data_IF_037604451329
#
_entry.id   IF_037604451329
#
_cell.length_a   1.000
_cell.length_b   1.000
_cell.length_c   1.000
_cell.angle_alpha   90.00
_cell.angle_beta   90.00
_cell.angle_gamma   90.00
#
_symmetry.space_group_name_H-M   'P 1'
#
loop_
_entity.id
_entity.type
_entity.pdbx_description
1 polymer ?
#
# COMPACT_ATOMS: atom_id res chain seq x y z
N UNK A 1 -18.38 -1.84 -13.82
CA UNK A 1 -18.59 -0.89 -12.37
C UNK A 1 -18.23 -1.93 -10.97
N UNK A 2 -17.82 -1.44 -9.82
CA UNK A 2 -18.35 -2.14 -8.81
C UNK A 2 -18.79 -1.31 -7.57
N UNK A 3 -20.10 -2.16 -7.20
CA UNK A 3 -20.87 -0.46 -5.84
C UNK A 3 -20.22 -1.34 -4.47
N UNK A 4 -20.52 -0.52 -3.45
CA UNK A 4 -20.46 -1.11 -2.08
C UNK A 4 -21.81 -0.64 -1.85
N UNK A 5 -23.22 -0.72 -1.21
CA UNK A 5 -24.09 -0.68 -0.74
C UNK A 5 -23.62 -0.43 0.91
N UNK A 6 -23.35 0.78 1.53
CA UNK A 6 -23.20 1.11 3.04
C UNK A 6 -24.44 1.34 3.62
N UNK A 7 -24.72 0.86 4.44
CA UNK A 7 -25.58 1.21 5.61
C UNK A 7 -24.55 2.00 7.01
N UNK A 8 -25.50 2.84 7.46
CA UNK A 8 -25.66 3.61 8.47
C UNK A 8 -24.11 2.87 9.54
N UNK A 9 -24.77 1.90 10.04
CA UNK A 9 -23.49 0.65 10.87
C UNK A 9 -22.13 0.69 9.95
N UNK A 10 -22.42 0.36 8.56
CA UNK A 10 -20.92 0.21 7.82
C UNK A 10 -20.45 1.63 7.65
N UNK A 11 -21.07 2.51 7.56
CA UNK A 11 -20.53 3.62 7.68
C UNK A 11 -19.90 4.14 9.07
N UNK A 12 -20.48 3.90 10.38
CA UNK A 12 -20.00 3.91 11.32
C UNK A 12 -18.84 3.21 11.30
N UNK A 13 -18.85 1.68 11.13
CA UNK A 13 -17.28 0.78 10.75
C UNK A 13 -16.26 1.17 10.21
N UNK A 14 -16.66 2.20 9.54
CA UNK A 14 -15.69 2.49 8.59
C UNK A 14 -14.32 2.92 8.96
N UNK A 15 -13.52 1.63 8.65
CA UNK A 15 -11.77 2.31 9.18
C UNK A 15 -10.56 2.17 7.95
N UNK A 16 -9.48 3.02 8.87
CA UNK A 16 -8.68 2.51 8.32
C UNK A 16 -7.77 1.26 8.59
N UNK A 17 -7.03 0.74 7.89
CA UNK A 17 -5.82 -0.22 8.09
C UNK A 17 -4.48 -0.37 7.00
N UNK A 18 -3.41 -0.42 7.90
CA UNK A 18 -1.91 -0.85 6.68
C UNK A 18 -2.01 -2.38 6.38
N UNK A 19 -1.78 -2.75 4.90
CA UNK A 19 -1.23 -4.29 4.76
C UNK A 19 -0.12 -4.28 3.93
N UNK A 20 1.34 -4.52 4.88
CA UNK A 20 2.20 -4.87 3.98
C UNK A 20 2.23 -5.79 3.03
N UNK A 21 1.72 -6.70 2.97
CA UNK A 21 1.87 -8.01 2.06
C UNK A 21 0.61 -7.45 0.58
N UNK A 22 -0.20 -6.59 1.04
CA UNK A 22 -0.95 -5.79 0.09
C UNK A 22 -0.01 -4.90 -0.30
N UNK A 23 0.26 -3.95 -0.43
CA UNK A 23 2.11 -3.32 -0.55
C UNK A 23 2.60 -4.01 -1.32
N UNK A 24 3.41 -5.45 -1.29
CA UNK A 24 4.25 -5.74 -1.90
C UNK A 24 3.59 -6.88 -2.72
N UNK A 25 2.01 -7.38 -3.21
CA UNK A 25 1.87 -7.81 -4.36
C UNK A 25 1.56 -6.57 -4.90
N UNK A 26 1.11 -5.25 -5.08
CA UNK A 26 0.94 -4.31 -5.69
C UNK A 26 2.03 -3.83 -6.25
N UNK A 27 3.17 -3.81 -5.27
CA UNK A 27 4.75 -3.40 -6.45
C UNK A 27 5.02 -4.02 -7.59
N UNK A 28 4.37 -5.85 -7.53
CA UNK A 28 4.09 -6.63 -8.97
C UNK A 28 3.89 -5.65 -10.06
N UNK A 29 2.88 -5.45 -9.98
CA UNK A 29 2.20 -4.12 -11.02
C UNK A 29 3.10 -3.25 -11.54
N UNK A 30 4.02 -2.45 -10.61
CA UNK A 30 4.73 -1.18 -10.93
C UNK A 30 6.36 -2.09 -11.91
N UNK A 31 6.68 -3.52 -10.83
CA UNK A 31 7.48 -4.05 -11.60
C UNK A 31 7.78 -4.48 -12.85
N UNK A 32 6.33 -5.21 -13.19
CA UNK A 32 5.69 -5.54 -14.82
C UNK A 32 5.21 -4.60 -15.69
N UNK A 33 5.25 -3.37 -15.16
CA UNK A 33 4.46 -2.01 -15.86
C UNK A 33 4.84 -1.04 -15.17
N UNK A 34 6.25 -0.80 -15.39
CA UNK A 34 7.13 0.69 -15.11
C UNK A 34 5.89 1.98 -15.58
N UNK A 35 5.40 2.00 -16.66
CA UNK A 35 4.36 2.65 -17.19
C UNK A 35 3.40 3.36 -16.29
N UNK A 36 2.62 2.56 -15.26
CA UNK A 36 1.72 2.57 -13.99
C UNK A 36 2.14 3.69 -12.78
N UNK A 37 3.39 4.59 -12.66
CA UNK A 37 3.73 5.28 -12.00
C UNK A 37 5.33 5.49 -11.95
N UNK A 38 5.33 7.11 -13.13
CA UNK A 38 6.46 7.25 -13.42
C UNK A 38 7.22 7.54 -11.58
N UNK A 39 6.44 8.11 -10.59
CA UNK A 39 6.84 8.10 -9.30
C UNK A 39 7.47 7.06 -8.59
N UNK A 40 6.88 5.67 -9.07
CA UNK A 40 8.33 4.72 -8.57
C UNK A 40 9.15 4.01 -9.48
N UNK A 41 9.73 4.59 -10.44
CA UNK A 41 10.75 4.68 -11.07
C UNK A 41 11.95 4.40 -10.22
N UNK A 42 12.46 5.51 -9.31
CA UNK A 42 13.33 5.15 -8.19
C UNK A 42 13.62 3.83 -7.59
N UNK A 43 12.49 4.02 -7.11
CA UNK A 43 12.05 2.62 -6.08
C UNK A 43 12.21 1.44 -6.83
N UNK A 44 11.86 1.37 -8.03
CA UNK A 44 11.80 0.21 -9.47
C UNK A 44 12.95 -0.13 -9.29
N UNK A 45 14.08 1.09 -10.09
CA UNK A 45 15.36 0.47 -9.80
C UNK A 45 16.05 -0.21 -8.60
N UNK A 46 16.07 0.40 -7.81
CA UNK A 46 16.72 -0.22 -6.54
C UNK A 46 15.93 -1.68 -6.50
N UNK A 47 14.55 -1.60 -6.33
CA UNK A 47 14.23 -2.87 -6.13
C UNK A 47 14.64 -4.36 -7.47
N UNK A 48 15.23 -3.75 -8.38
CA UNK A 48 15.50 -4.93 -9.36
C UNK A 48 16.75 -5.31 -9.06
N UNK A 49 17.62 -4.45 -8.86
CA UNK A 49 19.29 -4.46 -8.23
C UNK A 49 19.06 -5.57 -7.27
N UNK A 50 18.28 -5.56 -5.85
CA UNK A 50 17.91 -6.16 -4.67
C UNK A 50 17.79 -7.13 -4.98
N UNK A 51 16.59 -7.61 -6.00
CA UNK A 51 15.90 -9.29 -6.79
C UNK A 51 16.75 -9.56 -7.68
N UNK A 52 18.11 -9.04 -8.04
CA UNK A 52 19.34 -9.93 -8.70
C UNK A 52 19.30 -11.67 -7.89
N UNK A 53 18.94 -12.58 -8.53
CA UNK A 53 19.44 -13.51 -8.40
C UNK A 53 17.88 -14.47 -7.40
N UNK A 54 16.56 -13.49 -7.57
CA UNK A 54 15.36 -13.89 -7.02
C UNK A 54 15.04 -13.99 -8.11
N UNK A 55 14.12 -15.32 -8.71
CA UNK A 55 13.27 -15.47 -9.52
C UNK A 55 11.80 -15.41 -9.30
N UNK A 56 11.43 -14.04 -9.90
CA UNK A 56 10.00 -13.59 -9.52
C UNK A 56 9.14 -13.84 -10.43
N UNK A 57 9.44 -14.84 -11.55
CA UNK A 57 8.19 -15.37 -12.31
C UNK A 57 7.27 -16.27 -12.02
N UNK A 58 7.42 -16.62 -10.78
CA UNK A 58 6.06 -17.08 -10.25
C UNK A 58 5.17 -16.08 -9.34
N UNK A 59 5.78 -14.61 -8.64
CA UNK A 59 4.82 -13.63 -8.48
C UNK A 59 4.28 -13.04 -9.42
N UNK A 60 4.97 -12.95 -10.39
CA UNK A 60 4.67 -11.80 -11.82
C UNK A 60 3.76 -12.81 -12.30
N UNK A 61 3.24 -14.21 -12.42
CA UNK A 61 2.43 -14.74 -13.27
C UNK A 61 1.16 -14.67 -12.10
N UNK A 62 1.04 -14.29 -10.97
CA UNK A 62 -0.20 -13.99 -10.00
C UNK A 62 -0.79 -12.68 -10.64
N UNK A 63 0.01 -11.84 -11.48
CA UNK A 63 -0.48 -10.67 -11.74
C UNK A 63 -1.24 -11.02 -12.97
N UNK A 64 -3.06 -10.89 -12.92
CA UNK A 64 -3.61 -10.83 -14.14
C UNK A 64 -3.16 -10.19 -15.28
N UNK A 65 -3.95 -10.32 -16.44
CA UNK A 65 -3.75 -9.68 -17.60
C UNK A 65 -4.24 -8.21 -17.15
N UNK A 66 -5.61 -8.08 -16.84
CA UNK A 66 -6.27 -7.00 -15.98
C UNK A 66 -5.66 -6.16 -14.81
N UNK A 67 -4.85 -6.95 -14.03
CA UNK A 67 -3.87 -6.29 -13.18
C UNK A 67 -4.45 -7.14 -11.35
N UNK A 68 -5.42 -7.88 -11.86
CA UNK A 68 -6.11 -8.34 -10.42
C UNK A 68 -4.98 -8.94 -9.96
N UNK A 69 -4.95 -9.37 -8.71
CA UNK A 69 -4.74 -10.72 -7.53
C UNK A 69 -5.55 -11.42 -7.14
N UNK A 70 -5.05 -12.33 -6.86
CA UNK A 70 -5.97 -13.38 -6.35
C UNK A 70 -6.36 -12.53 -4.97
N UNK A 71 -7.78 -12.75 -4.18
CA UNK A 71 -7.90 -12.33 -3.25
C UNK A 71 -7.27 -13.37 -1.97
N UNK A 72 -7.15 -14.40 -1.86
CA UNK A 72 -6.50 -15.45 -1.04
C UNK A 72 -5.04 -14.87 -0.66
N UNK A 73 -4.33 -13.62 -1.40
CA UNK A 73 -3.17 -13.58 -1.06
C UNK A 73 -3.26 -12.25 -0.87
N UNK A 74 -4.49 -11.28 -0.39
CA UNK A 74 -4.71 -10.15 -0.10
C UNK A 74 -5.74 -10.41 1.43
N UNK A 75 -5.52 -11.08 2.42
CA UNK A 75 -6.73 -11.35 3.49
C UNK A 75 -6.83 -10.08 4.06
N UNK A 76 -7.89 -9.76 4.67
CA UNK A 76 -8.35 -8.61 4.94
C UNK A 76 -7.56 -8.73 6.86
N UNK A 77 -6.85 -7.45 7.00
CA UNK A 77 -6.34 -6.95 7.61
C UNK A 77 -7.21 -7.33 9.30
N UNK A 78 -6.47 -7.89 10.31
CA UNK A 78 -7.34 -8.31 11.58
C UNK A 78 -7.22 -6.90 12.84
N UNK A 79 -6.22 -6.35 12.60
CA UNK A 79 -5.22 -5.02 12.97
C UNK A 79 -5.49 -4.25 12.70
N UNK A 80 -5.02 -2.85 12.77
CA UNK A 80 -4.84 -1.74 12.37
C UNK A 80 -3.64 -1.60 11.21
N UNK A 81 -2.29 -2.06 11.37
CA UNK A 81 -1.20 -2.16 11.16
C UNK A 81 -0.18 -3.57 11.56
N UNK A 82 -0.98 -4.89 11.20
CA UNK A 82 -0.06 -5.75 11.53
C UNK A 82 1.06 -6.09 10.45
N UNK A 83 1.68 -6.88 11.27
CA UNK A 83 3.29 -7.60 10.63
C UNK A 83 3.07 -8.10 9.14
N UNK A 84 3.87 -7.90 8.28
CA UNK A 84 4.30 -8.63 7.10
C UNK A 84 4.00 -10.26 6.90
N UNK A 85 5.00 -10.89 8.55
CA UNK A 85 4.94 -11.98 8.98
C UNK A 85 3.23 -12.79 9.25
N UNK A 86 2.57 -11.45 10.07
CA UNK A 86 1.12 -12.18 10.67
C UNK A 86 0.39 -12.37 9.28
N UNK A 87 0.50 -11.20 8.40
CA UNK A 87 -0.54 -11.46 7.16
C UNK A 87 -0.11 -12.65 6.25
N UNK A 88 1.24 -12.74 6.33
CA UNK A 88 1.82 -13.98 5.07
C UNK A 88 1.41 -15.21 6.12
N UNK A 89 1.33 -15.54 7.48
CA UNK A 89 0.98 -16.44 7.98
C UNK A 89 -0.81 -16.59 8.05
N UNK A 90 -1.14 -15.59 7.59
CA UNK A 90 -2.57 -15.73 7.12
C UNK A 90 -3.25 -16.54 5.85
N UNK A 91 -2.36 -15.91 4.92
CA UNK A 91 -2.15 -16.42 3.71
C UNK A 91 -1.67 -17.91 3.56
N UNK A 92 -0.46 -18.36 4.65
CA UNK A 92 -0.26 -19.90 4.60
C UNK A 92 -1.11 -21.05 5.05
N UNK A 93 -2.33 -20.44 5.48
CA UNK A 93 -3.59 -21.12 6.09
C UNK A 93 -5.38 -21.40 5.07
N UNK A 94 -4.78 -20.83 3.96
CA UNK A 94 -5.66 -20.64 3.03
C UNK A 94 -5.75 -22.08 2.54
N UNK A 95 -7.18 -22.35 2.64
CA UNK A 95 -7.96 -23.72 1.70
C UNK A 95 -7.28 -23.74 0.32
N UNK A 96 -7.56 -25.40 0.09
CA UNK A 96 -6.74 -25.28 -1.19
C UNK A 96 -8.33 -24.76 -2.58
N UNK A 97 -9.23 -25.14 -1.51
CA UNK A 97 -10.72 -24.69 -2.63
C UNK A 97 -10.66 -23.36 -2.48
N UNK A 98 -10.05 -22.27 -1.88
CA UNK A 98 -10.35 -20.94 -1.64
C UNK A 98 -9.26 -20.46 -3.00
N UNK A 99 -8.08 -20.95 -2.96
CA UNK A 99 -6.94 -20.82 -3.94
C UNK A 99 -6.88 -21.18 -5.10
N UNK A 100 -8.01 -22.28 -5.13
CA UNK A 100 -8.67 -22.76 -6.51
C UNK A 100 -9.61 -21.33 -7.01
N UNK A 101 -10.61 -21.47 -6.36
CA UNK A 101 -11.48 -20.16 -6.66
C UNK A 101 -10.90 -18.77 -6.61
N UNK A 102 -9.94 -18.55 -6.30
CA UNK A 102 -9.37 -16.56 -6.46
C UNK A 102 -8.49 -17.05 -7.51
N UNK A 103 -7.76 -17.84 -7.62
CA UNK A 103 -6.78 -18.05 -9.23
C UNK A 103 -7.66 -17.71 -10.18
N UNK A 104 -8.71 -18.77 -10.67
CA UNK A 104 -9.92 -18.72 -11.15
C UNK A 104 -10.16 -17.28 -11.61
N UNK A 105 -10.91 -17.15 -10.43
CA UNK A 105 -11.46 -15.37 -9.95
C UNK A 105 -10.55 -14.25 -10.92
N UNK A 106 -9.58 -14.31 -10.32
CA UNK A 106 -8.43 -13.40 -10.58
C UNK A 106 -7.97 -13.25 -12.18
N UNK A 107 -7.95 -14.54 -13.25
CA UNK A 107 -7.43 -14.57 -14.07
C UNK A 107 -8.61 -14.51 -15.26
N UNK A 108 -9.76 -14.74 -14.66
CA UNK A 108 -11.09 -14.92 -15.93
C UNK A 108 -11.34 -13.61 -16.32
N UNK A 109 -11.78 -13.52 -17.95
CA UNK A 109 -11.84 -14.73 -18.64
C UNK A 109 -10.59 -15.67 -19.33
N UNK A 110 -8.92 -15.24 -18.95
CA UNK A 110 -8.21 -15.50 -19.25
C UNK A 110 -8.09 -17.17 -18.73
N UNK A 111 -7.21 -18.39 -19.59
CA UNK A 111 -6.58 -18.88 -18.81
C UNK A 111 -5.69 -19.06 -17.65
N UNK A 112 -5.19 -19.62 -16.42
CA UNK A 112 -4.02 -19.61 -16.07
C UNK A 112 -3.13 -20.00 -16.46
N UNK A 113 -1.78 -18.69 -16.28
CA UNK A 113 -0.88 -19.54 -16.95
C UNK A 113 -0.06 -19.96 -16.00
N UNK A 114 1.20 -21.07 -16.60
CA UNK A 114 2.08 -21.69 -15.92
C UNK A 114 2.65 -20.90 -14.99
N UNK A 115 2.37 -21.16 -13.71
CA UNK A 115 2.79 -22.32 -13.26
C UNK A 115 1.47 -22.71 -12.78
N UNK A 116 0.62 -21.72 -12.33
CA UNK A 116 -0.59 -21.35 -11.81
C UNK A 116 -1.39 -22.23 -12.40
N UNK A 117 -1.38 -23.19 -13.49
CA UNK A 117 -2.41 -23.91 -14.33
C UNK A 117 -2.22 -25.20 -13.91
N UNK A 118 -0.80 -25.83 -14.28
CA UNK A 118 -0.57 -27.51 -13.27
C UNK A 118 -0.36 -27.17 -11.90
N UNK A 119 -0.50 -26.34 -10.61
CA UNK A 119 -1.11 -26.79 -9.81
C UNK A 119 -2.87 -26.55 -9.62
N UNK A 120 -3.33 -25.72 -10.22
CA UNK A 120 -5.32 -26.28 -10.55
C UNK A 120 -5.05 -27.05 -10.74
N UNK A 121 -4.81 -28.00 -11.73
CA UNK A 121 -4.58 -29.25 -12.45
C UNK A 121 -4.00 -30.40 -11.73
N UNK A 122 -3.43 -30.34 -11.06
CA UNK A 122 -2.78 -31.09 -9.91
C UNK A 122 -3.28 -31.07 -8.41
N UNK A 123 -4.61 -31.21 -8.46
CA UNK A 123 -5.65 -31.03 -7.46
C UNK A 123 -5.04 -30.29 -5.87
N UNK A 124 -5.78 -30.49 -4.76
CA UNK A 124 -5.41 -29.73 -3.60
C UNK A 124 -4.27 -29.58 -3.34
N UNK A 125 -3.90 -30.89 -3.34
CA UNK A 125 -2.22 -31.37 -2.53
C UNK A 125 -0.66 -30.07 -3.67
N UNK A 126 -0.91 -30.12 -4.85
CA UNK A 126 -0.98 -29.50 -5.76
C UNK A 126 -0.85 -27.59 -5.61
N UNK A 127 -1.82 -27.22 -5.03
CA UNK A 127 -2.29 -25.98 -4.60
C UNK A 127 -1.80 -25.46 -3.47
N UNK A 128 -1.80 -26.35 -2.12
CA UNK A 128 -0.88 -26.32 -1.10
C UNK A 128 0.22 -26.15 -1.49
N UNK A 129 1.38 -26.89 -2.28
CA UNK A 129 2.38 -26.43 -1.99
C UNK A 129 2.70 -25.18 -3.08
N UNK A 130 2.41 -24.87 -3.88
CA UNK A 130 2.02 -23.83 -4.63
C UNK A 130 1.55 -22.51 -3.93
N UNK A 131 1.30 -22.59 -2.89
CA UNK A 131 1.03 -21.35 -1.56
C UNK A 131 2.32 -21.27 -0.68
N UNK A 132 2.65 -22.81 -0.67
CA UNK A 132 3.69 -22.70 0.02
C UNK A 132 5.16 -21.94 -0.43
N UNK A 133 5.45 -22.16 -1.95
CA UNK A 133 6.45 -21.64 -2.56
C UNK A 133 6.20 -20.16 -2.83
N UNK A 134 4.60 -20.05 -3.15
CA UNK A 134 4.65 -18.62 -3.12
C UNK A 134 4.89 -17.75 -1.72
N UNK A 135 4.53 -18.41 -0.54
CA UNK A 135 4.79 -17.99 0.87
C UNK A 135 6.17 -17.75 0.68
N UNK A 136 6.53 -18.38 0.85
CA UNK A 136 8.47 -18.34 0.47
C UNK A 136 9.30 -17.31 -0.33
N UNK A 137 8.64 -17.10 -1.67
CA UNK A 137 8.98 -16.39 -2.60
C UNK A 137 8.81 -15.06 -2.15
N UNK A 138 7.14 -14.63 -1.77
CA UNK A 138 6.39 -13.61 -1.36
C UNK A 138 7.60 -13.28 0.05
N UNK A 139 7.81 -13.73 1.09
CA UNK A 139 8.80 -13.24 2.31
C UNK A 139 10.03 -12.62 1.81
N UNK A 140 10.81 -13.74 0.74
CA UNK A 140 11.88 -12.97 0.35
C UNK A 140 12.19 -12.08 -1.06
N UNK A 141 10.74 -11.55 -1.40
CA UNK A 141 10.28 -10.70 -2.20
C UNK A 141 10.54 -9.10 -1.52
N UNK A 142 9.61 -9.21 -0.33
CA UNK A 142 9.66 -8.47 0.64
C UNK A 142 10.73 -7.51 1.43
N UNK A 143 11.36 -8.20 1.58
CA UNK A 143 12.78 -7.94 2.02
C UNK A 143 13.54 -7.72 1.28
N UNK A 144 13.49 -8.09 0.27
CA UNK A 144 14.54 -7.32 -0.86
C UNK A 144 13.92 -6.07 -1.40
N UNK A 145 12.64 -6.40 -1.74
CA UNK A 145 12.28 -4.78 -2.94
C UNK A 145 11.82 -3.74 -1.60
N UNK A 146 10.98 -4.37 -0.61
CA UNK A 146 9.82 -3.41 -0.03
C UNK A 146 10.15 -3.43 1.37
N UNK A 147 10.63 -3.79 2.34
CA UNK A 147 11.08 -3.61 3.60
C UNK A 147 11.98 -2.40 3.86
N UNK A 148 13.05 -2.65 2.96
CA UNK A 148 14.08 -1.52 3.45
C UNK A 148 13.61 -0.05 3.16
N UNK A 149 12.31 0.02 2.17
CA UNK A 149 11.80 1.38 2.01
C UNK A 149 10.07 1.16 2.65
N UNK A 150 9.89 0.55 3.64
CA UNK A 150 8.76 0.23 4.44
C UNK A 150 8.51 1.21 5.44
N UNK A 151 9.53 1.67 6.11
CA UNK A 151 9.42 2.49 7.69
C UNK A 151 8.87 3.85 6.88
N UNK A 152 9.33 4.37 5.59
CA UNK A 152 9.23 5.70 4.65
C UNK A 152 8.24 5.61 4.26
N UNK A 153 7.38 4.36 3.66
CA UNK A 153 6.27 4.06 2.95
C UNK A 153 5.11 3.98 3.85
N UNK A 154 5.50 3.74 5.01
CA UNK A 154 4.12 4.11 6.37
C UNK A 154 3.68 5.62 6.63
N UNK A 155 5.10 6.13 6.97
CA UNK A 155 4.86 7.58 6.99
C UNK A 155 3.90 8.56 6.22
N UNK A 156 4.17 8.06 4.75
CA UNK A 156 3.35 8.41 3.63
C UNK A 156 1.46 8.00 3.99
N UNK A 157 1.72 6.57 4.08
CA UNK A 157 0.22 6.13 4.46
C UNK A 157 -0.59 6.42 5.29
N UNK A 158 -0.07 6.79 6.63
CA UNK A 158 -0.23 7.24 7.79
C UNK A 158 -0.62 9.16 7.84
N UNK A 159 0.36 9.76 7.31
CA UNK A 159 -0.09 11.03 6.84
C UNK A 159 -1.08 10.59 5.68
N UNK A 160 -1.35 9.72 4.80
CA UNK A 160 -2.98 10.01 3.96
C UNK A 160 -3.90 10.13 4.78
N UNK A 161 -3.87 8.63 6.27
CA UNK A 161 -4.90 8.66 6.74
C UNK A 161 -5.47 9.66 7.58
N UNK A 162 -4.03 10.47 8.28
CA UNK A 162 -4.92 11.71 9.21
C UNK A 162 -4.99 12.39 8.10
N UNK A 163 -4.82 12.99 7.01
CA UNK A 163 -5.38 13.73 6.11
C UNK A 163 -7.10 13.65 5.78
N UNK A 164 -7.30 11.40 5.66
CA UNK A 164 -8.37 11.58 5.61
C UNK A 164 -9.41 11.86 6.79
N UNK A 165 -9.25 11.65 7.72
CA UNK A 165 -9.94 11.16 9.16
C UNK A 165 -10.30 12.92 8.97
N UNK A 166 -8.95 13.86 9.10
CA UNK A 166 -9.51 15.10 8.98
C UNK A 166 -11.03 15.97 8.17
N UNK A 167 -10.62 15.17 6.95
CA UNK A 167 -12.12 14.75 5.87
C UNK A 167 -13.08 14.81 6.86
N UNK A 168 -13.11 13.48 6.78
CA UNK A 168 -14.14 12.76 7.51
C UNK A 168 -14.75 13.71 8.48
N UNK A 169 -14.00 14.53 9.37
CA UNK A 169 -14.79 15.01 10.91
C UNK A 169 -14.83 16.53 10.54
N UNK A 170 -14.38 17.11 9.38
CA UNK A 170 -14.79 18.36 8.55
C UNK A 170 -15.86 18.49 8.00
N UNK A 171 -16.36 17.47 6.79
CA UNK A 171 -17.12 17.51 5.98
C UNK A 171 -18.02 15.69 5.88
N UNK A 172 -17.87 15.28 6.82
CA UNK A 172 -18.42 13.92 7.05
C UNK A 172 -17.75 13.01 5.77
N UNK A 173 -18.86 11.39 5.84
CA UNK A 173 -18.60 10.27 4.74
C UNK A 173 -17.97 11.03 3.49
N UNK A 174 -19.39 11.74 2.44
CA UNK A 174 -18.53 12.53 1.24
C UNK A 174 -17.80 13.17 1.64
N UNK A 175 -17.08 13.39 1.72
CA UNK A 175 -15.68 14.44 2.16
C UNK A 175 -14.44 13.37 2.20
N UNK A 176 -14.70 12.59 2.80
CA UNK A 176 -14.04 11.42 2.78
C UNK A 176 -13.32 10.70 1.76
N UNK A 177 -14.70 10.71 0.85
CA UNK A 177 -14.76 9.53 -0.32
C UNK A 177 -14.18 10.68 -1.59
N UNK A 178 -14.65 11.95 -1.81
CA UNK A 178 -14.45 12.90 -2.34
C UNK A 178 -13.31 12.73 -3.25
N UNK A 179 -11.95 12.90 -2.52
CA UNK A 179 -10.71 13.32 -3.17
C UNK A 179 -10.27 12.22 -3.16
N UNK A 180 -10.52 10.65 -3.07
CA UNK A 180 -9.53 9.81 -3.23
C UNK A 180 -8.96 9.00 -4.45
N UNK A 181 -10.16 9.29 -5.02
CA UNK A 181 -9.59 8.81 -6.57
C UNK A 181 -11.27 9.49 -7.75
N UNK A 182 -10.84 9.71 -8.61
CA UNK A 182 -11.59 10.63 -9.85
C UNK A 182 -12.29 9.37 -10.02
N UNK A 183 -12.21 8.48 -10.42
CA UNK A 183 -12.71 6.80 -10.34
C UNK A 183 -14.02 6.00 -9.28
N UNK A 184 -13.78 6.90 -8.62
CA UNK A 184 -14.43 6.61 -6.73
C UNK A 184 -15.58 7.59 -6.76
N UNK A 185 -16.36 7.58 -6.21
CA UNK A 185 -17.25 8.26 -6.14
C UNK A 185 -18.33 7.98 -5.11
N UNK A 186 -19.09 8.70 -3.99
CA UNK A 186 -20.57 8.38 -3.51
C UNK A 186 -21.85 8.95 -3.43
N UNK A 187 -22.63 8.23 -3.42
CA UNK A 187 -23.74 8.73 -3.66
C UNK A 187 -25.04 8.03 -2.80
N UNK A 188 -25.93 8.23 -2.17
CA UNK A 188 -27.26 8.08 -1.74
C UNK A 188 -26.86 6.39 -1.01
N UNK A 189 -25.63 6.95 -0.19
CA UNK A 189 -25.34 5.47 0.47
C UNK A 189 -24.41 4.46 0.08
N UNK A 190 -23.96 4.66 -1.52
CA UNK A 190 -23.29 3.75 -2.61
C UNK A 190 -21.88 4.14 -2.91
N UNK A 191 -21.07 3.72 -2.57
CA UNK A 191 -19.79 3.78 -3.03
C UNK A 191 -19.05 2.99 -4.30
N UNK A 192 -19.37 4.11 -5.17
CA UNK A 192 -19.25 3.29 -6.93
C UNK A 192 -18.05 3.38 -6.89
N UNK A 193 -16.76 2.36 -7.93
CA UNK A 193 -15.40 1.95 -8.14
C UNK A 193 -15.72 2.05 -9.93
N UNK A 194 -15.80 3.14 -10.78
CA UNK A 194 -15.63 3.28 -12.22
C UNK A 194 -14.35 2.48 -12.31
N UNK A 195 -14.07 2.10 -14.26
CA UNK A 195 -12.95 1.65 -14.70
C UNK A 195 -12.91 0.65 -14.61
N UNK A 196 -13.66 -0.29 -13.79
CA UNK A 196 -13.21 -1.83 -13.47
C UNK A 196 -13.25 -2.73 -14.26
N UNK A 197 -12.79 -3.39 -14.36
CA UNK A 197 -12.58 -4.85 -15.61
C UNK A 197 -13.75 -5.83 -14.71
N UNK A 198 -14.97 -6.43 -15.33
CA UNK A 198 -16.15 -6.88 -14.95
C UNK A 198 -17.17 -5.71 -13.73
N UNK A 199 -17.68 -6.45 -13.10
CA UNK A 199 -18.44 -5.42 -11.94
C UNK A 199 -19.34 -6.68 -11.34
N UNK A 200 -19.61 -6.01 -9.93
CA UNK A 200 -20.69 -6.34 -9.07
C UNK A 200 -20.97 -4.93 -8.58
N UNK A 201 -22.47 -5.67 -7.75
CA UNK A 201 -22.79 -4.62 -6.37
C UNK A 201 -23.05 -5.73 -5.20
N UNK A 202 -22.53 -5.12 -4.02
CA UNK A 202 -22.84 -6.35 -2.98
C UNK A 202 -23.02 -4.98 -2.03
N UNK A 203 -23.88 -5.32 -0.71
CA UNK A 203 -24.45 -4.89 0.24
C UNK A 203 -22.92 -5.54 1.45
N UNK A 204 -22.51 -4.14 2.06
CA UNK A 204 -21.54 -4.20 3.08
C UNK A 204 -22.06 -4.89 4.45
N UNK A 205 -23.47 -4.80 5.00
CA UNK A 205 -24.16 -5.78 5.23
C UNK A 205 -23.64 -6.14 6.97
N UNK A 206 -23.65 -5.17 8.15
CA UNK A 206 -22.61 -4.78 8.46
C UNK A 206 -21.42 -5.05 8.77
N UNK A 207 -20.77 -5.39 7.92
CA UNK A 207 -19.29 -5.98 7.96
C UNK A 207 -18.19 -4.50 7.74
N UNK A 208 -18.71 -3.47 7.78
CA UNK A 208 -18.35 -2.02 7.43
C UNK A 208 -17.55 -1.98 6.18
N UNK A 209 -16.71 -0.52 5.97
CA UNK A 209 -15.50 -0.42 5.00
C UNK A 209 -14.76 -0.38 5.36
N UNK A 210 -13.28 -1.29 4.88
CA UNK A 210 -11.86 -1.34 4.99
C UNK A 210 -11.20 -0.50 3.95
N UNK A 211 -10.25 0.80 4.78
CA UNK A 211 -10.17 1.58 3.42
C UNK A 211 -8.47 1.37 3.75
N UNK A 212 -7.67 1.07 2.86
CA UNK A 212 -6.56 1.28 2.97
C UNK A 212 -5.34 1.67 1.97
N UNK A 213 -4.68 3.13 2.07
CA UNK A 213 -3.90 3.77 1.55
C UNK A 213 -2.98 2.46 0.96
N UNK A 214 -2.17 3.25 -0.65
CA UNK A 214 -1.10 2.27 -0.88
C UNK A 214 -0.17 3.15 -1.43
N UNK A 215 0.95 2.94 -1.22
CA UNK A 215 1.99 3.57 -2.44
C UNK A 215 2.10 3.16 -4.05
N UNK A 216 1.94 1.56 -4.14
CA UNK A 216 1.60 0.78 -5.01
C UNK A 216 0.74 1.06 -5.71
N UNK A 217 -0.54 1.23 -5.29
CA UNK A 217 -1.52 1.43 -6.04
C UNK A 217 -2.22 2.74 -6.78
N UNK A 218 -2.44 2.24 -8.05
CA UNK A 218 -2.50 3.28 -9.19
C UNK A 218 -4.22 3.73 -9.63
N UNK A 219 -5.14 2.62 -8.77
CA UNK A 219 -5.86 3.25 -9.01
C UNK A 219 -6.90 2.39 -7.66
N UNK A 220 -8.27 2.64 -7.34
CA UNK A 220 -8.76 1.94 -6.39
C UNK A 220 -9.06 0.34 -6.72
N UNK A 221 -8.76 -0.64 -5.88
CA UNK A 221 -8.38 -1.58 -6.04
C UNK A 221 -9.28 -2.63 -5.07
N UNK A 222 -11.07 -2.66 -4.94
CA UNK A 222 -12.10 -3.85 -4.27
C UNK A 222 -11.27 -4.94 -4.66
N UNK A 223 -11.87 -5.90 -3.77
CA UNK A 223 -11.98 -7.59 -4.15
C UNK A 223 -12.10 -7.71 -5.25
N UNK A 224 -11.90 -8.78 -5.83
CA UNK A 224 -11.93 -9.27 -6.98
C UNK A 224 -13.61 -9.88 -6.54
N UNK A 225 -13.95 -10.70 -5.78
CA UNK A 225 -14.81 -11.64 -5.41
C UNK A 225 -16.26 -10.49 -4.50
N UNK A 226 -17.34 -10.65 -5.12
CA UNK A 226 -18.57 -9.94 -4.57
C UNK A 226 -18.79 -10.49 -2.84
N UNK A 227 -18.10 -11.74 -2.80
CA UNK A 227 -18.34 -12.51 -1.24
C UNK A 227 -17.59 -11.96 -0.29
N UNK A 228 -16.19 -11.51 -0.77
CA UNK A 228 -15.52 -11.02 0.15
C UNK A 228 -15.88 -9.48 0.78
N UNK A 229 -15.33 -9.49 1.93
CA UNK A 229 -15.67 -8.10 2.76
C UNK A 229 -15.44 -7.22 2.00
N UNK A 230 -16.50 -6.02 2.06
CA UNK A 230 -15.63 -4.48 1.76
C UNK A 230 -14.64 -4.03 2.13
N UNK A 231 -14.14 -3.77 1.23
CA UNK A 231 -12.27 -3.86 1.48
C UNK A 231 -12.09 -2.51 0.58
N UNK A 232 -11.22 -1.23 0.24
CA UNK A 232 -10.62 -0.80 -1.12
C UNK A 232 -9.39 -0.55 -0.44
N UNK A 233 -8.19 -1.13 -1.37
CA UNK A 233 -6.98 -0.36 -1.37
C UNK A 233 -7.07 0.79 -2.26
N UNK A 234 -6.41 1.54 -2.11
CA UNK A 234 -6.44 3.09 -2.81
C UNK A 234 -5.03 3.72 -2.97
N UNK A 235 -5.14 4.89 -3.73
CA UNK A 235 -3.44 5.42 -4.33
C UNK A 235 -3.43 6.50 -3.18
N UNK A 236 -2.68 6.28 -2.19
CA UNK A 236 -2.03 7.35 -0.95
C UNK A 236 -1.80 8.70 -1.90
N UNK A 237 -1.91 9.48 -0.85
CA UNK A 237 -1.48 10.85 -1.52
C UNK A 237 -0.19 11.29 -0.73
N UNK A 238 0.55 11.60 -1.34
CA UNK A 238 2.55 12.23 -0.95
C UNK A 238 3.10 11.20 -1.25
N UNK A 239 2.64 10.26 -1.95
CA UNK A 239 3.57 9.18 -2.63
C UNK A 239 4.88 9.91 -3.29
N UNK A 240 5.03 11.31 -3.77
CA UNK A 240 6.52 11.83 -4.43
C UNK A 240 7.05 11.95 -3.43
N UNK A 241 6.72 12.18 -1.65
CA UNK A 241 7.38 12.75 -1.00
C UNK A 241 8.70 11.87 -0.73
N UNK A 242 8.27 10.59 -0.71
CA UNK A 242 9.21 9.32 -0.68
C UNK A 242 10.53 9.63 -0.97
N UNK A 243 10.78 10.71 -2.02
CA UNK A 243 12.12 11.10 -3.04
C UNK A 243 12.98 12.24 -2.48
N UNK A 244 11.64 13.18 -1.81
CA UNK A 244 11.70 14.49 -1.14
C UNK A 244 12.77 14.14 0.06
N UNK A 245 14.06 14.63 0.38
CA UNK A 245 15.24 14.15 1.55
C UNK A 245 14.15 15.29 2.62
N UNK A 246 14.15 14.78 3.98
CA UNK A 246 13.80 15.81 4.86
C UNK A 246 13.86 16.98 4.86
N UNK A 247 13.35 18.00 5.44
CA UNK A 247 13.78 19.23 5.63
C UNK A 247 14.71 19.53 6.50
N UNK A 248 16.01 20.00 5.79
CA UNK A 248 16.82 20.30 7.03
C UNK A 248 16.35 20.76 8.14
N UNK A 249 17.27 20.20 9.23
CA UNK A 249 16.68 20.88 10.59
C UNK A 249 16.73 22.32 10.59
N UNK A 250 15.80 23.11 11.29
CA UNK A 250 16.25 24.57 11.39
C UNK A 250 17.33 25.05 11.94
N UNK A 251 18.52 25.62 11.07
CA UNK A 251 19.85 25.82 11.73
C UNK A 251 19.56 26.67 13.15
N UNK A 252 20.20 25.64 14.02
CA UNK A 252 20.18 25.92 15.54
C UNK A 252 20.40 27.96 15.05
N UNK A 253 19.64 28.63 15.91
CA UNK A 253 19.60 30.03 16.20
C UNK A 253 20.87 30.57 16.83
N UNK A 254 21.44 31.01 16.69
CA UNK A 254 22.66 31.81 16.79
C UNK A 254 22.24 32.67 17.72
N UNK A 255 21.52 32.11 19.40
CA UNK A 255 21.33 32.85 20.03
C UNK A 255 22.75 33.91 20.52
N UNK A 256 22.43 35.05 20.04
CA UNK A 256 23.47 36.08 20.63
C UNK A 256 22.97 36.23 21.78
N UNK A 257 23.78 36.19 22.68
CA UNK A 257 23.66 36.50 24.16
C UNK A 257 24.37 37.53 24.27
N UNK A 258 23.88 38.45 23.15
CA UNK A 258 24.65 39.91 23.54
C UNK A 258 24.40 40.19 25.07
N UNK A 259 25.20 40.46 26.05
CA UNK A 259 24.38 41.09 27.16
C UNK A 259 24.51 42.15 26.87
N UNK A 260 23.82 42.96 27.33
CA UNK A 260 23.31 44.25 27.39
C UNK A 260 24.07 45.57 27.75
N UNK A 261 25.67 45.83 27.06
CA UNK A 261 26.98 47.04 27.34
C UNK A 261 26.45 48.10 26.33
N UNK A 262 26.45 48.90 26.61
CA UNK A 262 26.46 50.20 25.29
C UNK A 262 27.69 50.90 24.92
N UNK A 263 27.60 49.61 23.68
CA UNK A 263 28.81 50.12 22.58
C UNK A 263 29.09 48.79 21.96
N UNK A 264 27.90 47.97 20.89
CA UNK A 264 28.34 47.52 19.91
C UNK A 264 27.40 48.06 18.58
N UNK A 265 28.12 48.71 18.13
CA UNK A 265 27.81 48.63 16.62
C UNK A 265 28.15 48.35 15.62
N UNK A 266 27.68 47.12 14.66
CA UNK A 266 27.83 46.65 13.74
C UNK A 266 28.51 45.16 13.85
N UNK A 267 27.90 44.19 13.60
CA UNK A 267 28.31 43.19 12.93
C UNK A 267 27.71 42.84 11.96
N UNK A 268 28.59 42.77 11.06
CA UNK A 268 28.68 42.19 9.32
C UNK A 268 28.27 40.96 8.57
N UNK A 269 27.94 40.52 8.36
CA UNK A 269 26.73 39.02 8.00
C UNK A 269 28.05 38.44 7.43
N UNK A 270 29.71 38.36 7.79
CA UNK A 270 30.95 37.38 6.80
C UNK A 270 31.84 37.72 7.57
N UNK A 271 31.72 36.58 8.38
CA UNK A 271 32.54 35.23 9.03
C UNK A 271 32.28 34.18 9.97
N UNK A 272 31.96 33.06 8.98
CA UNK A 272 32.19 31.79 9.98
C UNK A 272 33.68 31.28 9.80
N UNK A 273 34.09 31.29 11.12
CA UNK A 273 35.60 30.28 10.96
C UNK A 273 34.95 28.68 10.48
N UNK A 274 36.22 28.57 10.01
CA UNK A 274 35.94 26.50 9.99
C UNK A 274 35.80 26.21 11.20
N UNK A 275 35.55 24.84 11.07
CA UNK A 275 35.36 23.52 11.99
C UNK A 275 36.76 23.42 13.03
N UNK A 276 36.85 23.46 14.11
CA UNK A 276 37.78 22.69 14.60
C UNK A 276 36.93 22.40 16.16
N UNK A 277 36.77 21.49 15.99
CA UNK A 277 36.29 20.90 17.88
C UNK A 277 37.04 19.92 18.29
N UNK A 278 37.75 19.88 19.31
CA UNK A 278 38.08 19.46 20.38
C UNK A 278 36.68 18.19 21.34
N UNK A 279 36.53 17.24 21.25
CA UNK A 279 36.07 16.69 21.91
C UNK A 279 36.81 16.67 23.35
N UNK A 280 35.54 17.42 24.60
CA UNK A 280 35.56 16.76 25.88
C UNK A 280 34.38 17.21 26.76
N UNK A 281 34.31 15.57 26.98
CA UNK A 281 33.08 14.73 27.74
C UNK A 281 33.45 15.43 29.32
N UNK A 282 32.94 15.89 30.00
CA UNK A 282 32.55 16.19 31.45
C UNK A 282 31.21 15.54 31.60
#
# INVERSE_FOLDING_TARGET
MISFRLGVEDLADTRFALSPINETLLSLRVLREPGLSALLLPWRRTALRRLDGIDTGLLLSLVAAHRAIPDFLTPRPGSFAPGFEEELAAVARTPAGVIRRDLAAAHHPNPLPEPLRTAADGGDAALLRLRGDLCDLLHRYWAAAVEPMWPQMRLVLEADMTYRARRLAVGGARALFADIHPDLHWDDGVLHIDKMFGGYATAAAGRGLLLMPSVFAHKPAPPVLPEEPPALVYPSRGTATLWTPPPAPPRPWCRCWARPGPGCSRCSANRCPPSNWPAACG
#
